data_IF_300499651321
#
_entry.id   IF_300499651321
#
_cell.length_a   1.000
_cell.length_b   1.000
_cell.length_c   1.000
_cell.angle_alpha   90.00
_cell.angle_beta   90.00
_cell.angle_gamma   90.00
#
_symmetry.space_group_name_H-M   'P 1'
#
loop_
_entity.id
_entity.type
_entity.pdbx_description
1 polymer ?
#
# COMPACT_ATOMS: atom_id res chain seq x y z
N UNK A 1 17.21 -6.55 -7.58
CA UNK A 1 18.08 -7.47 -6.94
C UNK A 1 17.74 -8.70 -6.60
N UNK A 2 17.23 -8.97 -5.34
CA UNK A 2 16.93 -10.99 -5.29
C UNK A 2 15.95 -11.01 -5.77
N UNK A 3 14.55 -10.45 -6.39
CA UNK A 3 13.62 -11.08 -6.92
C UNK A 3 13.95 -11.33 -8.17
N UNK A 4 15.10 -10.52 -9.50
CA UNK A 4 15.71 -11.27 -10.13
C UNK A 4 16.24 -12.27 -10.15
N UNK A 5 17.12 -12.32 -9.45
CA UNK A 5 17.87 -14.34 -9.02
C UNK A 5 16.82 -15.28 -8.80
N UNK A 6 15.66 -14.97 -7.93
CA UNK A 6 14.99 -16.05 -7.57
C UNK A 6 14.05 -16.21 -8.70
N UNK A 7 13.49 -15.05 -10.16
CA UNK A 7 13.19 -15.95 -11.13
C UNK A 7 14.16 -16.33 -11.98
N UNK A 8 15.11 -16.36 -12.17
CA UNK A 8 16.23 -16.92 -12.86
C UNK A 8 16.73 -18.52 -12.42
N UNK A 9 16.18 -18.87 -11.10
CA UNK A 9 16.59 -19.96 -10.48
C UNK A 9 15.17 -20.42 -10.08
N UNK A 10 13.98 -20.51 -11.20
CA UNK A 10 13.27 -21.08 -11.11
C UNK A 10 13.26 -21.73 -12.80
N UNK A 11 13.14 -22.99 -13.04
CA UNK A 11 13.56 -23.86 -14.31
C UNK A 11 12.67 -23.76 -15.15
N UNK A 12 12.28 -23.03 -15.88
CA UNK A 12 11.99 -22.59 -17.52
C UNK A 12 12.06 -20.74 -18.09
N UNK A 13 11.60 -21.41 -18.99
CA UNK A 13 11.92 -20.65 -20.13
C UNK A 13 10.46 -19.37 -20.18
N UNK A 14 10.65 -18.26 -19.41
CA UNK A 14 9.52 -17.09 -19.58
C UNK A 14 8.65 -17.28 -20.22
N UNK A 15 8.73 -17.69 -21.30
CA UNK A 15 7.79 -17.71 -23.23
C UNK A 15 7.62 -18.89 -23.84
N UNK A 16 7.99 -19.71 -23.01
CA UNK A 16 7.77 -21.24 -23.47
C UNK A 16 6.64 -21.82 -23.35
N UNK A 17 5.75 -21.21 -22.31
CA UNK A 17 4.29 -21.52 -22.14
C UNK A 17 2.94 -21.14 -22.03
N UNK A 18 2.88 -19.64 -23.02
CA UNK A 18 1.65 -19.39 -23.27
C UNK A 18 1.08 -20.21 -23.89
N UNK A 19 -0.48 -20.09 -23.51
CA UNK A 19 -1.61 -20.62 -24.35
C UNK A 19 -1.84 -20.77 -25.26
N UNK A 20 -1.05 -19.66 -26.06
CA UNK A 20 -0.80 -19.31 -27.82
C UNK A 20 0.53 -19.97 -27.63
N UNK A 21 0.76 -20.76 -28.06
CA UNK A 21 2.93 -20.34 -28.71
C UNK A 21 3.54 -19.34 -29.27
N UNK A 22 4.06 -18.39 -28.47
CA UNK A 22 4.98 -17.24 -29.22
C UNK A 22 5.48 -17.26 -30.23
N UNK A 23 4.98 -17.03 -31.89
CA UNK A 23 5.60 -17.40 -32.71
C UNK A 23 7.13 -16.97 -32.78
N UNK A 24 7.96 -18.18 -33.24
CA UNK A 24 9.50 -18.27 -33.03
C UNK A 24 10.29 -17.04 -33.39
N UNK A 25 9.64 -16.08 -34.65
CA UNK A 25 10.30 -14.69 -34.45
C UNK A 25 9.81 -13.49 -33.99
N UNK A 26 8.79 -13.98 -32.98
CA UNK A 26 8.50 -12.68 -32.21
C UNK A 26 9.44 -13.48 -30.80
N UNK A 27 9.65 -14.37 -30.52
CA UNK A 27 10.32 -15.02 -29.01
C UNK A 27 12.20 -14.90 -30.09
N UNK A 28 12.55 -14.56 -31.13
CA UNK A 28 13.78 -13.96 -31.70
C UNK A 28 13.90 -12.96 -31.24
N UNK A 29 12.99 -12.31 -31.70
CA UNK A 29 12.51 -10.32 -31.15
C UNK A 29 13.08 -10.42 -29.53
N UNK A 30 12.55 -10.84 -29.09
CA UNK A 30 12.59 -10.82 -27.58
C UNK A 30 13.77 -11.05 -27.19
N UNK A 31 14.18 -12.42 -27.32
CA UNK A 31 15.94 -12.65 -27.01
C UNK A 31 16.50 -11.64 -27.32
N UNK A 32 16.39 -11.17 -28.59
CA UNK A 32 17.69 -9.93 -28.80
C UNK A 32 17.37 -8.81 -27.89
N UNK A 33 16.11 -8.43 -27.92
CA UNK A 33 15.58 -7.27 -27.14
C UNK A 33 16.21 -6.98 -25.85
N UNK A 34 15.82 -8.38 -24.96
CA UNK A 34 16.09 -8.69 -23.71
C UNK A 34 17.27 -9.15 -22.88
N UNK A 35 18.13 -9.60 -24.10
CA UNK A 35 19.54 -10.54 -23.91
C UNK A 35 19.14 -11.75 -23.16
N UNK A 36 18.46 -12.15 -23.21
CA UNK A 36 17.63 -13.45 -22.59
C UNK A 36 18.69 -14.40 -22.96
N UNK A 37 19.53 -14.66 -23.79
CA UNK A 37 20.79 -15.87 -24.05
C UNK A 37 22.12 -15.40 -23.84
N UNK A 38 21.99 -13.93 -23.26
CA UNK A 38 23.60 -13.56 -22.48
C UNK A 38 23.62 -14.27 -21.05
N UNK A 39 24.76 -14.11 -20.59
CA UNK A 39 25.12 -14.80 -19.37
C UNK A 39 24.10 -14.00 -18.20
N UNK A 40 23.92 -14.15 -17.51
CA UNK A 40 23.25 -13.52 -16.49
C UNK A 40 23.65 -12.30 -15.61
N UNK A 41 24.59 -12.05 -15.47
CA UNK A 41 25.02 -10.94 -14.91
C UNK A 41 24.92 -10.09 -16.37
N UNK A 42 24.97 -10.21 -17.54
CA UNK A 42 24.93 -8.96 -18.39
C UNK A 42 23.51 -8.60 -18.19
N UNK A 43 22.05 -9.81 -18.32
CA UNK A 43 20.70 -9.57 -18.35
C UNK A 43 20.42 -8.64 -17.14
N UNK A 44 21.36 -8.96 -15.75
CA UNK A 44 21.29 -8.16 -14.95
C UNK A 44 21.01 -6.58 -14.83
N UNK A 45 22.18 -6.21 -15.75
CA UNK A 45 22.84 -5.13 -15.93
C UNK A 45 21.91 -4.40 -17.12
N UNK A 46 21.68 -4.67 -18.09
CA UNK A 46 20.47 -4.84 -18.98
C UNK A 46 19.35 -4.18 -18.68
N UNK A 47 18.71 -4.86 -17.55
CA UNK A 47 17.47 -5.03 -16.74
C UNK A 47 17.58 -3.53 -16.37
N UNK A 48 19.00 -3.59 -15.25
CA UNK A 48 18.86 -2.47 -14.29
C UNK A 48 18.51 -0.81 -15.34
N UNK A 49 19.05 -0.94 -16.48
CA UNK A 49 19.56 -0.17 -17.30
C UNK A 49 17.66 0.48 -17.80
N UNK A 50 17.20 -0.71 -18.44
CA UNK A 50 16.27 -0.50 -18.97
C UNK A 50 14.77 -0.01 -17.78
N UNK A 51 15.00 -0.35 -15.94
CA UNK A 51 14.08 0.32 -15.48
C UNK A 51 15.08 1.61 -14.92
N UNK A 52 16.15 1.91 -14.86
CA UNK A 52 16.27 3.44 -15.06
C UNK A 52 16.11 4.29 -16.20
N UNK A 53 15.56 3.87 -17.23
CA UNK A 53 14.94 4.82 -18.35
C UNK A 53 13.60 4.36 -18.23
N UNK A 54 12.85 3.69 -17.13
CA UNK A 54 11.22 3.53 -17.22
C UNK A 54 11.09 2.70 -18.08
N UNK A 55 11.70 1.37 -18.90
CA UNK A 55 10.78 1.24 -19.65
C UNK A 55 10.99 -0.48 -18.76
N UNK A 56 10.20 -1.35 -18.41
CA UNK A 56 9.55 -2.11 -16.94
C UNK A 56 9.16 -3.47 -18.17
N UNK A 57 9.39 -3.63 -19.52
CA UNK A 57 9.26 -4.53 -20.24
C UNK A 57 7.52 -4.72 -21.11
N UNK A 58 7.92 -6.19 -21.58
CA UNK A 58 6.29 -6.31 -21.94
C UNK A 58 5.61 -7.77 -20.60
N UNK A 59 4.55 -7.81 -21.22
CA UNK A 59 3.73 -8.91 -19.93
C UNK A 59 3.98 -9.64 -20.34
N UNK A 60 4.35 -11.07 -19.66
CA UNK A 60 4.85 -12.33 -20.09
C UNK A 60 3.62 -13.10 -20.45
N UNK A 61 2.23 -12.54 -19.98
CA UNK A 61 1.42 -13.19 -19.98
C UNK A 61 0.63 -13.18 -21.52
N UNK A 62 0.81 -11.61 -22.19
CA UNK A 62 0.62 -10.72 -22.80
C UNK A 62 1.71 -9.97 -23.56
N UNK A 63 1.87 -10.25 -24.45
CA UNK A 63 3.26 -9.68 -25.51
C UNK A 63 2.92 -8.66 -25.91
N UNK A 64 1.73 -8.23 -26.21
CA UNK A 64 1.12 -6.96 -26.87
C UNK A 64 1.09 -6.12 -25.98
N UNK A 65 1.14 -6.30 -24.53
CA UNK A 65 0.55 -5.56 -23.45
C UNK A 65 2.16 -4.85 -22.83
N UNK A 66 2.03 -3.71 -22.51
CA UNK A 66 3.57 -3.28 -22.19
C UNK A 66 3.33 -3.07 -20.78
N UNK A 67 4.22 -3.44 -19.67
CA UNK A 67 4.13 -3.12 -18.36
C UNK A 67 3.72 -1.50 -17.66
N UNK A 68 4.30 -1.07 -18.67
CA UNK A 68 4.05 0.54 -18.56
C UNK A 68 2.54 1.25 -18.36
N UNK A 69 2.06 0.42 -19.44
CA UNK A 69 0.54 0.23 -19.77
C UNK A 69 -0.14 0.13 -18.39
N UNK A 70 0.11 -0.99 -17.77
CA UNK A 70 -0.28 -1.51 -16.85
C UNK A 70 -0.33 -0.27 -15.41
N UNK A 71 0.80 0.06 -15.25
CA UNK A 71 1.23 1.37 -14.02
C UNK A 71 0.71 2.52 -14.61
N UNK A 72 0.48 3.13 -15.94
CA UNK A 72 -0.21 4.29 -15.94
C UNK A 72 -1.84 4.61 -15.75
N UNK A 73 -2.34 3.18 -16.34
CA UNK A 73 -3.54 2.71 -15.97
C UNK A 73 -4.28 2.56 -14.52
N UNK A 74 -3.38 1.71 -13.65
CA UNK A 74 -3.57 1.12 -12.41
C UNK A 74 -3.10 1.81 -11.70
N UNK A 75 -1.78 2.79 -11.29
CA UNK A 75 -1.37 3.41 -10.58
C UNK A 75 -1.92 4.82 -9.97
N UNK A 76 -2.62 5.80 -11.06
CA UNK A 76 -3.23 6.94 -10.69
C UNK A 76 -4.78 6.61 -9.58
N UNK A 77 -5.33 5.06 -9.94
CA UNK A 77 -6.49 5.12 -9.29
C UNK A 77 -6.27 4.29 -7.68
N UNK A 78 -4.93 3.32 -7.79
CA UNK A 78 -4.44 3.11 -6.69
C UNK A 78 -3.92 4.68 -5.64
N UNK A 79 -3.23 5.08 -6.11
CA UNK A 79 -2.62 6.52 -5.25
C UNK A 79 -4.03 7.20 -5.32
N UNK A 80 -4.81 7.36 -5.43
CA UNK A 80 -6.32 7.74 -5.51
C UNK A 80 -6.72 7.42 -4.04
N UNK A 81 -6.77 6.19 -4.09
CA UNK A 81 -7.42 5.59 -3.16
C UNK A 81 -6.55 5.53 -1.61
N UNK A 82 -5.63 5.29 -1.91
CA UNK A 82 -4.05 5.55 -1.26
C UNK A 82 -4.02 7.01 -0.21
N UNK A 83 -3.93 7.74 -0.78
CA UNK A 83 -4.21 9.12 -0.53
C UNK A 83 -5.55 9.78 0.58
N UNK A 84 -6.26 9.57 -0.19
CA UNK A 84 -7.66 9.52 0.49
C UNK A 84 -7.58 8.32 1.92
N UNK A 85 -6.66 7.21 1.56
CA UNK A 85 -6.58 6.66 3.30
C UNK A 85 -5.50 7.54 3.90
N UNK A 86 -4.82 7.77 3.65
CA UNK A 86 -3.50 8.80 4.57
C UNK A 86 -4.20 9.57 5.13
N UNK A 87 -5.05 10.73 4.25
CA UNK A 87 -5.80 11.67 4.89
C UNK A 87 -6.39 11.42 5.88
N UNK A 88 -7.40 10.15 5.50
CA UNK A 88 -8.52 9.99 6.55
C UNK A 88 -7.97 9.48 7.96
N UNK A 89 -6.70 8.73 7.63
CA UNK A 89 -6.12 8.02 8.74
C UNK A 89 -5.40 8.78 9.67
N UNK A 90 -4.53 9.80 8.94
CA UNK A 90 -3.85 10.64 9.63
C UNK A 90 -5.53 11.74 10.71
N UNK A 91 -5.94 12.72 9.91
CA UNK A 91 -6.95 13.25 10.58
C UNK A 91 -7.75 12.77 11.47
N UNK A 92 -8.27 11.38 11.38
CA UNK A 92 -8.72 10.63 12.40
C UNK A 92 -8.12 9.80 13.62
N UNK A 93 -6.73 9.56 13.25
CA UNK A 93 -6.04 8.94 13.95
C UNK A 93 -5.25 9.75 14.75
N UNK A 94 -5.34 10.86 14.61
CA UNK A 94 -4.49 12.53 15.60
C UNK A 94 -5.66 12.52 16.72
N UNK A 95 -7.17 13.50 16.07
CA UNK A 95 -7.84 13.49 16.67
C UNK A 95 -8.47 12.57 17.67
N UNK A 96 -8.41 10.99 17.51
CA UNK A 96 -8.46 10.01 18.52
C UNK A 96 -7.49 10.20 19.72
N UNK A 97 -6.67 9.79 18.93
CA UNK A 97 -4.91 10.07 19.80
C UNK A 97 -4.79 11.01 20.72
N UNK A 98 -5.33 12.54 20.38
CA UNK A 98 -5.32 14.19 20.85
C UNK A 98 -6.17 13.93 22.26
N UNK A 99 -7.55 13.25 21.65
CA UNK A 99 -8.67 13.77 22.88
C UNK A 99 -8.63 11.96 23.54
N UNK A 100 -8.11 11.23 23.28
CA UNK A 100 -7.86 10.24 24.18
C UNK A 100 -6.51 10.03 25.69
N UNK A 101 -5.41 11.39 24.63
CA UNK A 101 -4.63 11.51 25.39
C UNK A 101 -5.13 12.72 27.07
N UNK A 102 -5.74 13.68 26.39
CA UNK A 102 -6.69 14.64 26.99
C UNK A 102 -7.66 14.16 28.19
N UNK A 103 -8.62 13.27 27.93
CA UNK A 103 -9.41 12.48 28.66
C UNK A 103 -8.49 11.27 29.11
N UNK A 104 -7.76 10.86 29.56
CA UNK A 104 -7.10 10.04 30.23
C UNK A 104 -7.36 9.40 31.39
N UNK A 105 -7.76 7.82 31.18
CA UNK A 105 -8.30 7.43 32.04
C UNK A 105 -9.88 7.19 32.69
N UNK A 106 -10.32 8.13 31.41
CA UNK A 106 -12.04 7.85 30.89
C UNK A 106 -12.65 6.92 29.77
N UNK A 107 -13.71 6.37 30.45
CA UNK A 107 -14.13 5.38 29.84
C UNK A 107 -14.41 5.70 27.91
N UNK A 108 -14.24 6.91 27.80
CA UNK A 108 -13.85 6.97 26.03
C UNK A 108 -12.66 6.99 25.94
N UNK A 109 -11.51 7.01 27.23
CA UNK A 109 -9.85 6.83 26.53
C UNK A 109 -9.59 5.20 26.12
N UNK A 110 -10.28 4.34 27.53
CA UNK A 110 -10.15 2.72 27.12
C UNK A 110 -10.82 2.31 26.02
N UNK A 111 -11.92 2.52 25.67
CA UNK A 111 -13.24 2.16 24.67
C UNK A 111 -12.15 2.54 23.28
N UNK A 112 -11.56 3.62 23.16
CA UNK A 112 -10.52 4.36 21.51
C UNK A 112 -9.63 3.20 22.10
N UNK A 113 -9.03 2.90 22.89
CA UNK A 113 -7.35 1.92 23.26
C UNK A 113 -7.79 1.01 22.84
N UNK A 114 -9.29 0.13 23.29
CA UNK A 114 -9.45 -1.16 22.84
C UNK A 114 -9.97 -1.49 21.06
N UNK A 115 -10.84 -0.47 20.61
CA UNK A 115 -11.02 -0.12 19.18
C UNK A 115 -9.34 -0.26 18.48
N UNK A 116 -8.70 0.74 18.97
CA UNK A 116 -7.49 0.90 18.29
C UNK A 116 -6.78 -0.58 18.50
N UNK A 117 -6.79 -1.31 19.44
CA UNK A 117 -6.23 -2.56 19.46
C UNK A 117 -6.72 -3.69 18.59
N UNK A 118 -7.77 -3.77 18.30
CA UNK A 118 -8.84 -4.61 17.29
C UNK A 118 -8.38 -4.06 15.83
N UNK A 119 -8.12 -2.76 15.82
CA UNK A 119 -7.96 -2.50 14.43
C UNK A 119 -6.68 -2.75 13.96
N UNK A 120 -5.86 -2.89 14.90
CA UNK A 120 -4.09 -3.69 14.51
C UNK A 120 -4.64 -5.03 14.46
N UNK A 121 -4.98 -5.22 15.74
CA UNK A 121 -4.70 -6.82 15.81
C UNK A 121 -5.75 -7.98 14.41
N UNK A 122 -7.14 -7.03 13.63
CA UNK A 122 -8.12 -7.86 12.68
C UNK A 122 -7.01 -7.99 11.70
N UNK A 123 -6.73 -8.98 10.67
CA UNK A 123 -6.22 -8.80 9.38
C UNK A 123 -7.52 -8.07 8.50
N UNK A 124 -6.73 -7.69 7.61
CA UNK A 124 -7.39 -6.27 6.71
C UNK A 124 -8.51 -7.18 5.87
N UNK A 125 -8.33 -8.38 5.20
CA UNK A 125 -9.33 -9.14 4.61
C UNK A 125 -10.60 -9.01 5.16
N UNK A 126 -10.18 -9.16 6.39
CA UNK A 126 -11.26 -9.56 7.75
C UNK A 126 -12.93 -8.52 7.68
N UNK A 127 -11.69 -7.41 8.00
CA UNK A 127 -12.08 -5.85 8.39
C UNK A 127 -13.21 -5.54 6.81
N UNK A 128 -12.89 -5.88 5.78
CA UNK A 128 -13.12 -5.68 4.15
C UNK A 128 -14.25 -6.37 4.06
N UNK A 129 -14.17 -7.88 4.42
CA UNK A 129 -15.46 -8.27 4.24
C UNK A 129 -16.71 -7.89 5.19
N UNK A 130 -16.09 -8.16 6.43
CA UNK A 130 -17.44 -7.73 7.11
C UNK A 130 -17.77 -5.89 7.11
N UNK A 131 -17.26 -5.21 6.88
CA UNK A 131 -18.12 -3.32 6.27
C UNK A 131 -18.83 -3.96 4.94
N UNK A 132 -18.02 -4.58 4.19
CA UNK A 132 -18.85 -4.77 2.52
C UNK A 132 -20.04 -5.54 2.86
N UNK A 133 -20.03 -6.72 4.14
CA UNK A 133 -21.35 -7.76 4.34
C UNK A 133 -22.13 -6.89 4.73
N UNK A 134 -22.16 -5.48 5.97
CA UNK A 134 -23.04 -5.07 6.36
C UNK A 134 -23.52 -3.80 5.85
N UNK A 135 -22.26 -2.68 5.04
CA UNK A 135 -22.77 -1.41 4.57
C UNK A 135 -22.99 -1.84 3.26
N UNK A 136 -22.80 -3.10 2.07
CA UNK A 136 -23.02 -3.02 1.04
C UNK A 136 -24.48 -4.40 1.07
N UNK A 137 -24.10 -5.60 1.81
CA UNK A 137 -25.00 -6.45 2.11
C UNK A 137 -26.47 -6.68 2.35
N UNK A 138 -26.50 -6.02 3.79
CA UNK A 138 -27.45 -6.03 4.98
C UNK A 138 -28.21 -4.31 4.79
N UNK A 139 -27.20 -3.53 4.99
CA UNK A 139 -27.64 -2.11 5.09
C UNK A 139 -28.05 -1.34 3.35
N UNK A 140 -27.40 -1.99 2.75
CA UNK A 140 -27.74 -1.64 1.08
C UNK A 140 -27.45 0.11 0.99
N UNK A 141 -26.52 0.53 2.00
CA UNK A 141 -26.20 1.77 1.86
C UNK A 141 -25.19 2.26 0.88
N UNK A 142 -24.14 1.55 1.05
CA UNK A 142 -22.61 1.94 0.05
C UNK A 142 -23.12 1.01 -1.39
N UNK A 143 -22.71 1.00 -2.57
CA UNK A 143 -22.21 0.25 -3.53
C UNK A 143 -21.21 -0.93 -3.02
N UNK A 144 -21.20 -2.35 -4.25
CA UNK A 144 -20.30 -3.38 -3.40
C UNK A 144 -18.96 -3.01 -4.43
N UNK A 145 -18.85 -2.81 -5.59
CA UNK A 145 -17.59 -2.66 -6.44
C UNK A 145 -17.90 -1.80 -7.63
N UNK A 146 -16.57 -1.45 -7.84
CA UNK A 146 -16.64 -0.30 -8.83
C UNK A 146 -15.84 0.77 -8.69
N UNK A 147 -16.00 1.73 -9.40
CA UNK A 147 -15.50 3.13 -9.08
C UNK A 147 -16.20 4.33 -9.44
N UNK A 148 -17.02 4.39 -9.94
CA UNK A 148 -18.24 5.06 -10.78
C UNK A 148 -18.36 6.53 -10.49
N UNK A 149 -18.81 6.28 -9.01
CA UNK A 149 -19.52 7.10 -8.13
C UNK A 149 -18.77 7.61 -6.72
N UNK A 150 -18.77 9.06 -6.20
CA UNK A 150 -17.68 9.58 -4.67
C UNK A 150 -18.35 7.83 -3.88
N UNK A 151 -19.22 7.47 -3.49
CA UNK A 151 -19.86 6.34 -2.86
C UNK A 151 -18.69 5.51 -2.65
N UNK A 152 -18.46 4.99 -4.13
CA UNK A 152 -17.80 3.30 -4.10
C UNK A 152 -16.43 3.62 -3.69
N UNK A 153 -15.93 4.88 -3.23
CA UNK A 153 -14.47 5.44 -2.41
C UNK A 153 -14.63 5.03 -0.69
N UNK A 154 -16.07 5.26 -0.46
CA UNK A 154 -15.67 4.89 0.97
C UNK A 154 -15.67 3.76 1.61
N UNK A 155 -15.99 2.49 1.24
CA UNK A 155 -15.81 1.30 1.76
C UNK A 155 -14.31 1.28 1.85
N UNK A 156 -13.35 1.46 0.48
CA UNK A 156 -12.07 1.15 0.12
C UNK A 156 -11.35 1.95 0.90
N UNK A 157 -11.82 3.20 1.04
CA UNK A 157 -10.95 3.71 1.85
C UNK A 157 -11.17 3.64 3.18
N UNK A 158 -11.85 3.38 3.56
CA UNK A 158 -12.41 2.59 4.96
C UNK A 158 -11.77 1.97 5.73
N UNK A 159 -11.88 0.84 5.08
CA UNK A 159 -10.96 -0.48 4.96
C UNK A 159 -9.46 -0.44 5.17
N UNK A 160 -8.50 0.55 4.18
CA UNK A 160 -6.78 0.92 3.85
C UNK A 160 -7.20 1.61 5.04
N UNK A 161 -7.72 3.04 5.65
CA UNK A 161 -7.67 3.56 6.84
C UNK A 161 -7.62 2.71 7.95
N UNK A 162 -8.44 1.51 8.37
CA UNK A 162 -8.67 1.40 9.98
C UNK A 162 -7.62 0.52 10.75
N UNK A 163 -6.92 0.11 9.93
CA UNK A 163 -5.18 -0.28 11.10
C UNK A 163 -4.46 1.19 10.62
N UNK A 164 -3.87 1.70 10.07
CA UNK A 164 -3.46 3.12 10.25
C UNK A 164 -4.27 3.77 11.13
N UNK A 165 -5.11 4.49 11.16
CA UNK A 165 -6.04 5.48 12.47
C UNK A 165 -5.62 4.85 13.37
N UNK A 166 -6.04 3.65 13.62
CA UNK A 166 -5.49 2.64 15.09
C UNK A 166 -4.30 2.69 15.63
N UNK A 167 -3.06 2.89 14.67
CA UNK A 167 -1.85 2.72 14.58
C UNK A 167 -1.56 4.43 15.24
N UNK A 168 -1.92 5.31 14.68
CA UNK A 168 -1.46 6.63 14.46
C UNK A 168 -2.23 7.09 15.70
N UNK A 169 -3.68 6.76 16.12
CA UNK A 169 -3.53 7.21 17.30
C UNK A 169 -3.27 6.26 18.84
N UNK A 170 -2.99 5.25 18.63
CA UNK A 170 -2.17 5.06 19.92
C UNK A 170 -0.67 5.96 19.84
N UNK A 171 -0.22 5.69 18.73
CA UNK A 171 0.81 6.72 18.86
C UNK A 171 0.94 8.10 19.00
N UNK A 172 -0.22 8.32 18.53
CA UNK A 172 -0.31 9.99 18.85
C UNK A 172 -0.82 10.53 20.80
N UNK A 173 -1.52 9.52 21.04
CA UNK A 173 -1.95 9.08 22.81
C UNK A 173 -0.62 9.10 23.66
N UNK A 174 0.07 8.12 23.24
CA UNK A 174 1.47 8.19 23.55
C UNK A 174 2.38 9.11 23.88
N UNK A 175 2.36 9.61 22.79
CA UNK A 175 3.34 11.35 22.53
C UNK A 175 2.71 12.21 23.26
N UNK A 176 2.01 12.26 22.98
CA UNK A 176 0.53 13.52 24.22
C UNK A 176 0.98 13.33 25.23
N UNK A 177 0.72 11.43 25.82
CA UNK A 177 0.54 11.95 27.32
C UNK A 177 2.61 12.32 28.44
N UNK A 178 3.26 12.21 27.18
CA UNK A 178 5.09 12.02 27.51
C UNK A 178 4.89 13.59 27.31
N UNK A 179 4.71 14.14 26.10
CA UNK A 179 4.96 15.85 25.73
C UNK A 179 3.68 16.59 27.17
N UNK A 180 2.81 16.19 27.64
CA UNK A 180 2.17 17.35 28.25
C UNK A 180 2.55 17.06 29.82
N UNK A 181 3.67 16.38 30.22
CA UNK A 181 4.72 16.47 31.22
C UNK A 181 5.91 17.02 31.73
N UNK A 182 6.14 17.55 30.46
CA UNK A 182 7.31 18.63 30.27
C UNK A 182 7.15 19.69 30.82
N UNK A 183 8.27 20.26 31.27
CA UNK A 183 8.60 21.49 32.23
C UNK A 183 8.12 22.79 31.64
N UNK A 184 8.27 22.66 29.90
CA UNK A 184 7.57 24.05 29.09
C UNK A 184 5.99 23.72 29.47
N UNK A 185 5.33 22.72 29.19
CA UNK A 185 4.06 22.76 28.85
C UNK A 185 3.58 23.06 30.37
N UNK A 186 4.88 22.85 31.69
CA UNK A 186 4.01 23.61 32.87
C UNK A 186 4.52 24.65 33.21
N UNK A 187 5.30 25.82 32.16
CA UNK A 187 5.43 26.82 32.40
C UNK A 187 4.29 27.80 31.66
N UNK A 188 4.20 27.10 30.16
CA UNK A 188 2.76 27.85 29.72
C UNK A 188 1.46 27.89 30.42
N UNK A 189 1.59 27.00 31.07
CA UNK A 189 0.06 27.22 31.86
C UNK A 189 0.35 27.79 33.21
N UNK A 190 1.80 27.88 33.83
CA UNK A 190 1.65 29.18 34.68
C UNK A 190 1.88 30.57 34.17
N UNK A 191 1.73 30.81 33.42
CA UNK A 191 2.21 31.95 32.46
C UNK A 191 0.07 32.34 31.84
N UNK A 192 -0.95 31.37 32.39
CA UNK A 192 -2.16 31.86 32.05
C UNK A 192 -2.38 31.28 30.64
N UNK A 193 -1.65 30.61 29.84
CA UNK A 193 -1.95 30.34 28.49
C UNK A 193 -3.28 28.87 28.14
N UNK A 194 -4.53 29.83 27.75
CA UNK A 194 -5.65 28.85 27.86
C UNK A 194 -5.25 27.43 27.24
N UNK A 195 -5.78 26.53 27.90
CA UNK A 195 -5.65 25.25 27.86
C UNK A 195 -5.86 24.09 26.57
N UNK A 196 -6.92 24.92 25.43
CA UNK A 196 -6.92 24.42 24.30
C UNK A 196 -5.33 25.36 23.54
N UNK A 197 -4.88 26.18 23.75
CA UNK A 197 -3.92 26.75 23.57
C UNK A 197 -2.54 25.97 23.75
N UNK A 198 -1.85 25.39 24.77
CA UNK A 198 -1.18 24.35 25.47
C UNK A 198 -1.50 23.09 24.65
N UNK A 199 -2.63 22.57 24.89
CA UNK A 199 -2.56 21.35 23.88
C UNK A 199 -2.46 21.19 22.18
N UNK A 200 -3.07 21.73 21.78
CA UNK A 200 -2.60 22.49 19.76
C UNK A 200 -1.40 22.99 19.70
N UNK A 201 -1.19 24.06 20.85
CA UNK A 201 0.13 25.10 20.16
C UNK A 201 1.42 24.14 20.50
N UNK A 202 1.45 24.10 22.19
CA UNK A 202 2.87 23.65 22.87
C UNK A 202 2.82 21.85 22.77
N UNK A 203 1.48 21.22 22.76
CA UNK A 203 1.51 19.67 22.99
C UNK A 203 1.54 18.93 21.63
N UNK A 204 0.72 19.60 21.07
CA UNK A 204 0.52 19.03 19.52
C UNK A 204 1.36 18.54 18.65
N UNK A 205 2.13 20.11 18.81
CA UNK A 205 3.56 20.28 17.64
C UNK A 205 4.57 19.68 17.69
N UNK A 206 4.72 18.92 19.03
CA UNK A 206 6.15 18.56 19.55
C UNK A 206 4.85 16.87 19.54
N UNK A 207 4.38 16.27 20.09
CA UNK A 207 3.70 15.00 19.95
C UNK A 207 3.41 14.23 18.66
N UNK A 208 3.25 15.38 18.04
CA UNK A 208 3.01 14.60 16.12
C UNK A 208 4.21 14.10 15.41
N UNK A 209 5.44 14.06 16.14
CA UNK A 209 6.80 14.57 15.38
C UNK A 209 6.97 12.81 15.26
N UNK A 210 6.67 11.96 15.78
CA UNK A 210 6.58 10.23 15.32
C UNK A 210 5.77 9.75 14.44
N UNK A 211 4.66 10.48 14.72
CA UNK A 211 3.30 10.33 13.29
C UNK A 211 4.05 10.87 12.03
N UNK A 212 4.73 11.85 11.80
CA UNK A 212 5.16 12.55 10.52
C UNK A 212 6.32 11.67 9.86
N UNK A 213 7.01 11.17 10.89
CA UNK A 213 8.26 9.94 10.76
C UNK A 213 7.34 8.76 10.00
N UNK A 214 6.25 8.44 10.98
CA UNK A 214 5.64 6.83 10.21
C UNK A 214 4.87 7.36 8.44
N UNK A 215 4.14 8.57 8.80
CA UNK A 215 3.84 8.98 7.24
C UNK A 215 4.48 8.60 6.40
N UNK A 216 5.72 8.82 6.01
CA UNK A 216 6.42 8.20 4.93
C UNK A 216 6.32 6.81 4.64
N UNK A 217 6.59 5.90 5.77
CA UNK A 217 6.30 4.47 4.99
C UNK A 217 4.74 4.26 4.96
N UNK A 218 3.89 4.90 6.05
CA UNK A 218 2.16 4.59 5.42
C UNK A 218 2.24 4.88 4.33
N UNK A 219 2.56 6.79 3.34
CA UNK A 219 2.30 6.89 2.30
C UNK A 219 2.90 5.68 1.04
N UNK A 220 3.94 5.38 1.58
CA UNK A 220 5.46 4.75 0.61
C UNK A 220 4.35 3.12 0.47
N UNK A 221 2.96 2.39 1.24
CA UNK A 221 2.73 1.48 1.94
C UNK A 221 1.61 1.48 0.62
N UNK A 222 -0.08 2.32 1.39
CA UNK A 222 -0.44 2.62 0.44
C UNK A 222 -0.69 3.58 -0.84
N UNK A 223 0.00 3.88 -1.51
CA UNK A 223 0.39 4.36 -2.84
C UNK A 223 0.07 2.94 -4.18
N UNK A 224 1.17 2.15 -3.45
CA UNK A 224 1.17 1.06 -4.35
C UNK A 224 0.39 -0.26 -4.11
N UNK A 225 -0.91 0.54 -3.42
CA UNK A 225 -2.17 -0.33 -3.76
C UNK A 225 -2.20 -1.66 -2.78
N UNK A 226 -3.50 -1.96 -2.29
CA UNK A 226 -3.53 -2.93 -1.87
C UNK A 226 -4.20 -3.93 -2.69
N UNK A 227 -3.49 -5.10 -2.46
CA UNK A 227 -4.18 -6.27 -3.37
C UNK A 227 -5.65 -7.10 -3.01
N UNK A 228 -5.40 -6.91 -1.75
CA UNK A 228 -6.48 -7.68 -1.01
C UNK A 228 -7.93 -6.53 -1.36
N UNK A 229 -8.12 -5.25 -1.24
CA UNK A 229 -8.66 -4.90 -1.21
C UNK A 229 -9.15 -4.34 -2.45
N UNK A 230 -8.49 -3.83 -3.84
CA UNK A 230 -8.86 -3.90 -5.26
C UNK A 230 -9.54 -4.69 -5.55
N UNK A 231 -8.98 -6.07 -5.05
CA UNK A 231 -9.35 -7.29 -5.83
C UNK A 231 -11.32 -7.61 -4.95
N UNK A 232 -11.02 -7.46 -3.38
CA UNK A 232 -12.11 -7.51 -3.27
C UNK A 232 -13.68 -6.28 -3.70
N UNK A 233 -12.91 -5.24 -3.69
CA UNK A 233 -13.61 -4.15 -4.22
C UNK A 233 -13.78 -4.02 -6.09
N UNK A 234 -13.21 -5.21 -6.34
CA UNK A 234 -13.06 -5.35 -7.96
C UNK A 234 -12.40 -3.49 -8.54
N UNK A 235 -11.71 -3.39 -7.88
CA UNK A 235 -11.15 -1.71 -8.75
C UNK A 235 -9.99 -2.20 -9.33
N UNK A 236 -10.10 -1.69 -10.60
CA UNK A 236 -8.64 -1.89 -11.41
C UNK A 236 -7.34 -1.02 -11.36
N UNK A 237 -7.30 -1.36 -9.95
CA UNK A 237 -5.27 -0.93 -9.60
C UNK A 237 -4.36 -1.93 -9.56
N UNK A 238 -3.19 -0.94 -9.46
CA UNK A 238 -1.77 -2.00 -9.12
C UNK A 238 -2.07 -2.90 -8.78
N UNK A 239 -2.39 -3.25 -7.36
CA UNK A 239 -2.91 -4.68 -6.95
C UNK A 239 -3.65 -5.54 -7.70
N UNK A 240 -4.47 -5.45 -8.28
CA UNK A 240 -5.29 -6.37 -9.41
C UNK A 240 -4.45 -6.87 -10.11
N UNK A 241 -3.37 -6.10 -10.82
CA UNK A 241 -2.67 -6.32 -11.78
C UNK A 241 -1.84 -7.53 -11.43
N UNK A 242 -1.18 -7.12 -10.34
CA UNK A 242 -0.52 -8.02 -9.57
C UNK A 242 -1.20 -9.43 -9.17
N UNK A 243 -2.27 -9.27 -8.61
CA UNK A 243 -2.69 -10.91 -8.15
C UNK A 243 -3.20 -11.42 -9.77
N UNK A 244 -3.72 -10.77 -10.36
CA UNK A 244 -4.07 -11.95 -12.28
C UNK A 244 -2.94 -12.33 -12.79
N UNK A 245 -1.62 -11.21 -12.59
CA UNK A 245 -0.61 -12.02 -12.57
C UNK A 245 -0.23 -13.52 -12.14
N UNK A 246 -0.31 -13.19 -10.93
CA UNK A 246 0.15 -14.62 -10.13
C UNK A 246 -1.04 -15.63 -10.65
N UNK A 247 -2.16 -15.77 -10.46
CA UNK A 247 -3.44 -16.53 -10.69
C UNK A 247 -3.41 -16.96 -11.97
N UNK A 248 -2.87 -15.96 -13.10
CA UNK A 248 -2.65 -16.65 -14.27
C UNK A 248 -1.83 -17.93 -14.64
N UNK A 249 -0.78 -18.36 -13.56
CA UNK A 249 0.12 -18.63 -13.76
C UNK A 249 -0.26 -20.19 -13.32
N UNK A 250 -1.29 -20.00 -12.42
CA UNK A 250 -1.77 -21.42 -11.68
C UNK A 250 -2.84 -22.08 -12.60
N UNK A 251 -3.53 -21.56 -13.52
CA UNK A 251 -4.77 -21.97 -13.76
C UNK A 251 -4.02 -22.96 -15.46
N UNK A 252 -3.31 -22.47 -15.69
CA UNK A 252 -2.69 -23.47 -17.25
C UNK A 252 -1.86 -25.03 -16.86
N UNK A 253 -1.02 -25.09 -16.05
CA UNK A 253 -0.64 -26.37 -15.43
C UNK A 253 0.02 -26.04 -14.10
N UNK A 254 0.59 -27.44 -13.60
CA UNK A 254 0.85 -27.72 -12.24
C UNK A 254 1.98 -27.78 -12.39
N UNK A 255 2.73 -26.74 -13.69
CA UNK A 255 4.33 -26.59 -14.32
C UNK A 255 4.70 -25.45 -14.41
N UNK A 256 5.37 -24.76 -13.60
CA UNK A 256 5.68 -23.38 -13.12
C UNK A 256 5.05 -22.09 -12.24
N UNK A 257 4.99 -21.98 -11.11
CA UNK A 257 4.72 -20.57 -10.77
C UNK A 257 5.88 -19.28 -11.57
N UNK A 258 6.28 -19.26 -12.48
CA UNK A 258 7.68 -18.26 -12.76
C UNK A 258 7.70 -16.89 -13.97
N UNK A 259 6.19 -17.27 -14.48
CA UNK A 259 6.63 -16.08 -15.52
C UNK A 259 5.38 -15.03 -15.58
N UNK A 260 4.67 -14.90 -14.83
CA UNK A 260 4.13 -14.33 -14.39
C UNK A 260 3.41 -13.19 -13.75
N UNK A 261 4.23 -13.46 -12.25
CA UNK A 261 4.30 -12.65 -11.36
C UNK A 261 5.48 -11.80 -11.46
N UNK A 262 6.53 -12.04 -12.67
CA UNK A 262 7.76 -11.05 -12.58
C UNK A 262 7.57 -9.90 -13.48
N UNK A 263 6.28 -10.33 -14.29
CA UNK A 263 5.83 -8.60 -15.00
C UNK A 263 5.22 -7.02 -13.78
N UNK A 264 4.94 -7.90 -12.60
CA UNK A 264 4.65 -6.55 -12.04
C UNK A 264 5.49 -6.78 -10.84
N UNK A 265 6.43 -7.61 -10.40
CA UNK A 265 7.33 -7.16 -9.10
C UNK A 265 8.21 -6.23 -9.30
N UNK A 266 8.59 -5.93 -10.37
CA UNK A 266 9.89 -5.26 -10.98
C UNK A 266 9.15 -3.62 -10.49
N UNK A 267 7.56 -3.12 -10.80
CA UNK A 267 7.27 -2.16 -9.98
C UNK A 267 7.35 -1.87 -9.14
N UNK A 268 6.58 -3.13 -8.08
CA UNK A 268 6.01 -2.76 -7.07
C UNK A 268 7.63 -2.95 -6.67
N UNK A 269 8.54 -3.76 -6.34
CA UNK A 269 10.03 -4.14 -6.01
C UNK A 269 10.86 -2.89 -6.00
N UNK A 270 10.61 -2.47 -7.09
CA UNK A 270 11.53 -0.91 -7.34
C UNK A 270 10.96 0.56 -6.58
N UNK A 271 9.49 0.35 -6.61
CA UNK A 271 8.73 1.73 -5.67
C UNK A 271 9.30 1.43 -4.35
N UNK A 272 8.96 0.07 -3.70
CA UNK A 272 9.39 -0.32 -2.53
C UNK A 272 10.92 -0.05 -2.00
N UNK A 273 11.65 -0.12 -3.48
CA UNK A 273 13.12 -0.09 -2.67
C UNK A 273 13.33 1.54 -2.48
N UNK A 274 12.89 2.42 -3.59
CA UNK A 274 12.67 3.77 -3.91
C UNK A 274 12.27 4.63 -2.26
N UNK A 275 11.13 3.86 -2.37
CA UNK A 275 10.45 4.34 -0.96
C UNK A 275 11.24 4.19 0.36
N UNK A 276 12.08 2.82 0.72
CA UNK A 276 13.01 2.58 2.03
C UNK A 276 14.07 3.15 1.86
N UNK A 277 14.62 3.71 0.63
CA UNK A 277 15.85 4.30 0.42
C UNK A 277 15.46 6.06 0.96
N UNK A 278 14.38 6.63 0.66
CA UNK A 278 14.10 8.32 1.19
C UNK A 278 13.77 8.16 2.97
N UNK A 279 13.69 6.90 3.21
CA UNK A 279 13.19 7.13 4.95
C UNK A 279 14.92 7.02 5.56
N UNK A 280 15.81 6.75 4.92
CA UNK A 280 16.68 6.86 5.49
C UNK A 280 18.06 7.94 5.02
N UNK A 281 17.45 9.00 5.16
CA UNK A 281 18.01 10.49 5.04
C UNK A 281 16.46 11.43 5.77
#
# INVERSE_FOLDING_TARGET
TACFFLMHAIPGSPFSKGEQGVPEAVMQRLNEKYGLDQPLYKQYFTYLDQILHGDFGISYKNSSVQVNDLIERGFPISARIGILAVLLSLVVGVLLGVTSAVKRGSLFDGISMVIATIGVCVPLFVISVLLLYLFAGVLKWLPTYGLSTWKHYILPVTCLSFSPIAYIARMTRSSMLEVMQQDYIRTARAKGVAERMVILKHGLRNAILPVVTYLGTLIANLLTGSFIVERLFAIPGLGKYFVDSITATTTSSWASPSSSACSSWPATCSWTWFTASSTRA
#
